data_IF_694548215779
#
_entry.id   IF_694548215779
#
_cell.length_a   1.000
_cell.length_b   1.000
_cell.length_c   1.000
_cell.angle_alpha   90.00
_cell.angle_beta   90.00
_cell.angle_gamma   90.00
#
_symmetry.space_group_name_H-M   'P 1'
#
loop_
_entity.id
_entity.type
_entity.pdbx_description
1 polymer ?
#
# COMPACT_ATOMS: atom_id res chain seq x y z
N UNK A 1 -4.42 10.36 -13.06
CA UNK A 1 -4.43 9.50 -12.11
C UNK A 1 -2.92 9.34 -11.67
N UNK A 2 -2.18 8.77 -12.03
CA UNK A 2 -0.40 8.60 -12.33
C UNK A 2 0.04 10.22 -11.74
N UNK A 3 0.00 11.12 -12.54
CA UNK A 3 0.19 12.62 -12.26
C UNK A 3 0.15 12.74 -11.14
N UNK A 4 -1.45 12.70 -10.54
CA UNK A 4 -1.66 13.27 -9.05
C UNK A 4 -1.40 12.37 -7.88
N UNK A 5 -0.57 11.08 -8.00
CA UNK A 5 0.37 10.10 -7.22
C UNK A 5 1.54 11.05 -7.36
N UNK A 6 2.23 10.98 -8.12
CA UNK A 6 3.37 11.94 -8.53
C UNK A 6 3.38 13.18 -7.56
N UNK A 7 2.97 14.19 -8.23
CA UNK A 7 2.99 14.98 -7.14
C UNK A 7 2.46 14.92 -5.70
N UNK A 8 1.77 13.78 -5.51
CA UNK A 8 1.43 13.69 -3.71
C UNK A 8 3.28 12.94 -3.10
N UNK A 9 3.74 12.68 -4.08
CA UNK A 9 4.98 11.83 -3.59
C UNK A 9 6.53 13.48 -3.71
N UNK A 10 6.22 14.09 -4.48
CA UNK A 10 6.89 15.16 -4.19
C UNK A 10 6.58 15.89 -3.41
N UNK A 11 5.37 16.65 -2.55
CA UNK A 11 4.85 16.98 -1.49
C UNK A 11 5.57 16.46 -0.43
N UNK A 12 5.90 14.79 -0.29
CA UNK A 12 6.64 14.40 0.81
C UNK A 12 7.90 14.32 0.79
N UNK A 13 8.46 14.68 -0.56
CA UNK A 13 9.87 15.10 -0.08
C UNK A 13 10.59 16.23 0.03
N UNK A 14 9.45 17.50 -0.47
CA UNK A 14 9.50 18.89 -0.05
C UNK A 14 9.16 19.23 1.61
N UNK A 15 8.51 18.08 2.22
CA UNK A 15 8.23 17.73 3.83
C UNK A 15 9.34 17.46 4.31
N UNK A 16 10.41 17.05 3.91
CA UNK A 16 11.66 16.24 3.65
C UNK A 16 10.80 14.50 4.33
N UNK A 17 10.20 14.13 3.80
CA UNK A 17 9.56 12.41 4.40
C UNK A 17 9.96 11.70 3.06
N UNK A 18 10.45 10.48 3.58
CA UNK A 18 10.98 9.52 2.31
C UNK A 18 9.81 9.26 1.66
N UNK A 19 9.46 9.25 0.11
CA UNK A 19 8.65 8.60 -0.65
C UNK A 19 8.39 7.70 -0.06
N UNK A 20 7.26 7.18 -0.39
CA UNK A 20 6.21 5.63 -0.16
C UNK A 20 6.71 5.27 -1.17
N UNK A 21 6.65 3.64 -1.54
CA UNK A 21 6.83 3.09 -2.75
C UNK A 21 5.18 2.30 -3.32
N UNK A 22 4.54 2.09 -1.94
CA UNK A 22 2.58 1.93 -2.82
C UNK A 22 2.23 2.70 -1.36
N UNK A 23 1.09 3.14 -2.17
CA UNK A 23 -0.11 3.37 -0.83
C UNK A 23 -1.06 2.76 -1.23
N UNK A 24 -1.95 2.59 -0.14
CA UNK A 24 -3.74 2.21 -0.52
C UNK A 24 -4.55 2.80 0.04
N UNK A 25 -5.67 2.85 -0.39
CA UNK A 25 -6.59 3.70 -0.16
C UNK A 25 -7.87 2.58 0.25
N UNK A 26 -8.53 2.42 1.12
CA UNK A 26 -9.77 1.58 1.87
C UNK A 26 -10.69 2.38 2.19
N UNK A 27 -11.40 2.48 1.25
CA UNK A 27 -13.30 2.83 1.77
C UNK A 27 -13.92 2.23 2.49
N UNK A 28 -14.62 2.71 3.36
CA UNK A 28 -14.85 2.09 4.83
C UNK A 28 -16.87 2.21 3.82
N UNK A 29 -17.70 0.93 3.98
CA UNK A 29 -19.24 1.31 4.09
C UNK A 29 -19.52 2.52 4.35
N UNK A 30 -19.28 2.80 5.75
CA UNK A 30 -19.47 4.21 6.07
C UNK A 30 -19.22 4.90 5.70
N UNK A 31 -18.43 5.65 4.55
CA UNK A 31 -17.80 6.05 3.77
C UNK A 31 -16.23 7.21 4.33
N UNK A 32 -16.13 6.15 5.18
CA UNK A 32 -14.58 6.94 5.90
C UNK A 32 -13.28 6.33 5.30
N UNK A 33 -12.43 7.41 4.47
CA UNK A 33 -11.10 6.95 3.99
C UNK A 33 -10.09 6.60 4.94
N UNK A 34 -9.55 5.56 4.75
CA UNK A 34 -8.73 5.29 5.51
C UNK A 34 -7.24 5.32 4.37
N UNK A 35 -6.25 5.88 4.63
CA UNK A 35 -5.17 5.81 3.64
C UNK A 35 -3.96 5.54 4.46
N UNK A 36 -2.99 4.35 3.90
CA UNK A 36 -2.22 3.60 4.39
C UNK A 36 -0.65 3.83 3.38
N UNK A 37 0.39 4.31 3.98
CA UNK A 37 1.96 4.35 3.05
C UNK A 37 2.41 3.13 3.25
N UNK A 38 3.12 2.75 2.10
CA UNK A 38 4.00 1.47 2.19
C UNK A 38 5.63 1.76 1.81
N UNK A 39 6.30 1.57 2.53
CA UNK A 39 7.91 1.76 2.03
C UNK A 39 8.92 0.27 1.61
N UNK A 40 7.72 -0.55 1.26
CA UNK A 40 8.63 -1.75 0.75
C UNK A 40 8.59 -1.68 -1.03
N UNK A 41 9.87 -2.03 -1.18
CA UNK A 41 10.69 -1.88 -2.37
C UNK A 41 10.28 -3.15 -2.96
N UNK A 42 9.30 -3.04 -3.91
CA UNK A 42 8.96 -4.66 -4.57
C UNK A 42 9.26 -4.79 -5.90
N UNK A 43 10.76 -3.83 -5.98
CA UNK A 43 11.61 -4.28 -7.16
C UNK A 43 12.88 -5.37 -6.48
N UNK A 44 13.11 -5.25 -5.32
CA UNK A 44 14.33 -6.16 -4.37
C UNK A 44 13.71 -7.29 -4.31
N UNK A 45 12.45 -7.28 -4.34
CA UNK A 45 11.85 -8.42 -3.76
C UNK A 45 11.91 -9.83 -4.58
N UNK A 46 12.34 -9.49 -5.51
CA UNK A 46 12.74 -10.56 -6.88
C UNK A 46 11.35 -11.36 -7.20
N UNK A 47 10.01 -10.90 -6.84
CA UNK A 47 8.90 -12.16 -6.95
C UNK A 47 8.37 -11.46 -8.22
N UNK A 48 8.35 -12.59 -8.85
CA UNK A 48 7.14 -12.87 -10.17
C UNK A 48 5.88 -12.20 -9.78
N UNK A 49 5.22 -11.49 -10.54
CA UNK A 49 3.90 -11.51 -10.41
C UNK A 49 2.90 -12.08 -9.25
N UNK A 50 2.61 -13.19 -10.04
CA UNK A 50 1.62 -14.04 -8.83
C UNK A 50 2.71 -14.28 -7.29
N UNK A 51 3.85 -14.02 -7.23
CA UNK A 51 4.12 -14.43 -5.83
C UNK A 51 4.03 -12.45 -5.11
N UNK A 52 4.00 -11.50 -5.92
CA UNK A 52 3.77 -10.02 -5.47
C UNK A 52 1.86 -10.01 -4.87
N UNK A 53 1.24 -10.55 -5.86
CA UNK A 53 -0.45 -10.47 -5.76
C UNK A 53 -0.78 -11.76 -4.34
N UNK A 54 -0.17 -12.76 -4.32
CA UNK A 54 0.26 -13.99 -3.11
C UNK A 54 0.18 -13.14 -1.96
N UNK A 55 1.38 -12.66 -2.26
CA UNK A 55 2.36 -11.83 -0.22
C UNK A 55 1.14 -10.78 -0.64
N UNK A 56 0.51 -9.56 -1.23
CA UNK A 56 -1.04 -9.43 -0.83
C UNK A 56 -2.14 -9.36 -0.18
N UNK A 57 -2.68 -10.90 -0.76
CA UNK A 57 -3.56 -11.09 -1.07
C UNK A 57 -3.46 -11.66 1.17
N UNK A 58 -1.92 -12.57 1.50
CA UNK A 58 -1.93 -12.79 2.38
C UNK A 58 -1.80 -11.67 3.97
N UNK A 59 -1.24 -10.67 3.49
CA UNK A 59 -1.19 -9.25 4.40
C UNK A 59 -2.08 -9.07 4.31
N UNK A 60 -3.19 -8.54 3.52
CA UNK A 60 -4.44 -8.19 3.72
C UNK A 60 -5.84 -8.82 4.18
N UNK A 61 -5.65 -10.08 3.65
CA UNK A 61 -6.23 -11.33 4.48
C UNK A 61 -6.19 -11.88 6.04
N UNK A 62 -4.72 -11.76 5.65
CA UNK A 62 -3.98 -12.69 7.42
C UNK A 62 -4.68 -12.00 8.72
N UNK A 63 -5.56 -10.70 8.59
CA UNK A 63 -6.22 -10.38 9.82
C UNK A 63 -7.62 -10.99 9.72
N UNK A 64 -8.28 -11.58 8.68
CA UNK A 64 -9.37 -12.33 9.01
C UNK A 64 -9.30 -13.77 9.51
N UNK A 65 -8.07 -14.60 9.48
CA UNK A 65 -8.05 -16.11 9.86
C UNK A 65 -7.26 -15.85 11.42
N UNK A 66 -7.49 -14.92 12.05
CA UNK A 66 -7.47 -14.61 14.03
C UNK A 66 -8.45 -14.37 14.58
N UNK A 67 -9.25 -14.06 13.78
CA UNK A 67 -10.94 -13.93 14.34
C UNK A 67 -11.94 -15.06 14.13
N UNK A 68 -11.54 -16.51 13.69
CA UNK A 68 -11.97 -17.94 13.88
C UNK A 68 -12.05 -18.60 14.13
N UNK A 69 -11.09 -18.71 15.17
CA UNK A 69 -10.89 -19.85 16.13
C UNK A 69 -11.36 -19.78 17.43
#
# INVERSE_FOLDING_TARGET
MHDQFEELREIFKEEGLEPWTSCEFDFTIEGKLNVSFDYIDWTKLEFGQIAKENYYMYRKFKNFTRNGI
#
